data_IF_521569570173
#
_entry.id   IF_521569570173
#
_cell.length_a   1.000
_cell.length_b   1.000
_cell.length_c   1.000
_cell.angle_alpha   90.00
_cell.angle_beta   90.00
_cell.angle_gamma   90.00
#
_symmetry.space_group_name_H-M   'P 1'
#
loop_
_entity.id
_entity.type
_entity.pdbx_description
1 polymer ?
#
# COMPACT_ATOMS: atom_id res chain seq x y z
N UNK A 1 17.91 28.98 -10.98
CA UNK A 1 19.45 28.30 -10.78
C UNK A 1 19.57 27.05 -12.11
N UNK A 2 20.31 26.75 -12.64
CA UNK A 2 20.67 25.70 -13.70
C UNK A 2 21.73 24.39 -13.02
N UNK A 3 21.55 23.66 -13.16
CA UNK A 3 22.48 22.33 -13.31
C UNK A 3 22.98 22.03 -14.58
N UNK A 4 24.00 20.62 -14.52
CA UNK A 4 24.34 20.29 -15.38
C UNK A 4 24.59 18.84 -14.64
N UNK A 5 23.77 18.00 -15.66
CA UNK A 5 23.52 16.57 -15.43
C UNK A 5 23.94 15.97 -16.90
N UNK A 6 24.34 15.15 -16.79
CA UNK A 6 25.27 14.31 -17.82
C UNK A 6 25.98 15.61 -19.23
N UNK A 7 26.38 16.14 -18.42
CA UNK A 7 27.05 17.19 -19.13
C UNK A 7 26.04 18.70 -20.39
N UNK A 8 24.23 18.34 -20.08
CA UNK A 8 23.48 19.05 -20.58
C UNK A 8 23.01 19.73 -18.97
N UNK A 9 23.01 21.35 -19.33
CA UNK A 9 22.61 21.87 -18.87
C UNK A 9 20.76 22.17 -18.92
N UNK A 10 20.52 21.93 -17.33
CA UNK A 10 18.96 21.45 -17.03
C UNK A 10 18.37 22.81 -16.20
N UNK A 11 17.44 23.37 -16.46
CA UNK A 11 16.82 23.98 -15.74
C UNK A 11 16.71 23.97 -14.38
N UNK A 12 16.27 24.31 -12.93
CA UNK A 12 16.23 23.74 -11.65
C UNK A 12 14.89 22.89 -11.70
N UNK A 13 13.57 24.74 -12.01
CA UNK A 13 12.58 24.32 -12.16
C UNK A 13 11.92 22.84 -13.18
N UNK A 14 12.10 22.19 -14.09
CA UNK A 14 12.76 21.17 -14.91
C UNK A 14 12.82 19.94 -14.13
N UNK A 15 13.91 20.01 -13.71
CA UNK A 15 14.81 19.19 -12.78
C UNK A 15 13.05 18.58 -11.85
N UNK A 16 12.97 19.63 -10.81
CA UNK A 16 11.89 19.68 -9.82
C UNK A 16 10.73 18.67 -9.94
N UNK A 17 10.49 19.55 -11.25
CA UNK A 17 8.86 19.03 -11.82
C UNK A 17 9.32 17.44 -12.35
N UNK A 18 10.28 17.12 -13.14
CA UNK A 18 10.69 15.91 -13.31
C UNK A 18 10.62 14.93 -12.44
N UNK A 19 11.37 15.14 -11.12
CA UNK A 19 11.24 14.20 -10.18
C UNK A 19 10.03 13.92 -9.69
N UNK A 20 9.39 15.09 -9.03
CA UNK A 20 8.18 14.90 -8.23
C UNK A 20 7.35 14.18 -9.29
N UNK A 21 7.08 14.57 -10.59
CA UNK A 21 6.05 13.80 -11.21
C UNK A 21 6.35 12.25 -11.63
N UNK A 22 7.89 12.38 -11.17
CA UNK A 22 8.28 10.77 -11.30
C UNK A 22 8.04 9.86 -10.08
N UNK A 23 8.43 10.62 -9.12
CA UNK A 23 7.90 10.14 -7.67
C UNK A 23 6.04 9.79 -7.75
N UNK A 24 5.47 11.01 -7.70
CA UNK A 24 3.82 10.80 -8.13
C UNK A 24 3.16 9.80 -8.58
N UNK A 25 3.86 9.66 -9.80
CA UNK A 25 3.23 8.52 -10.86
C UNK A 25 3.63 7.31 -10.30
N UNK A 26 4.81 6.91 -9.67
CA UNK A 26 5.22 6.02 -9.36
C UNK A 26 4.71 5.29 -8.01
N UNK A 27 4.55 6.34 -7.32
CA UNK A 27 3.87 5.97 -5.99
C UNK A 27 2.43 5.29 -6.44
N UNK A 28 1.67 6.70 -7.41
CA UNK A 28 0.40 6.17 -7.79
C UNK A 28 0.21 4.61 -8.23
N UNK A 29 1.11 4.55 -9.33
CA UNK A 29 1.41 2.99 -9.54
C UNK A 29 1.35 1.65 -8.86
N UNK A 30 2.20 2.21 -7.71
CA UNK A 30 2.87 1.31 -6.59
C UNK A 30 1.06 0.73 -5.93
N UNK A 31 0.74 2.32 -5.68
CA UNK A 31 -0.49 2.28 -4.99
C UNK A 31 -2.06 2.19 -5.37
N UNK A 32 -1.91 1.72 -6.64
CA UNK A 32 -3.28 1.94 -7.62
C UNK A 32 -4.00 0.33 -7.78
N UNK A 33 -2.89 -0.62 -6.96
CA UNK A 33 -3.65 -1.97 -6.50
C UNK A 33 -3.68 -3.07 -7.95
N UNK A 34 -2.82 -4.01 -8.02
CA UNK A 34 -2.94 -5.37 -8.76
C UNK A 34 -4.22 -6.05 -8.30
N UNK A 35 -4.78 -6.17 -9.07
CA UNK A 35 -6.09 -7.27 -8.39
C UNK A 35 -5.50 -9.09 -8.31
N UNK A 36 -4.28 -8.89 -9.14
CA UNK A 36 -3.10 -9.95 -8.62
C UNK A 36 -2.21 -10.10 -7.55
N UNK A 37 -1.73 -9.33 -7.01
CA UNK A 37 -1.04 -8.97 -5.92
C UNK A 37 -2.08 -9.48 -4.76
N UNK A 38 -3.02 -9.25 -4.73
CA UNK A 38 -4.55 -9.43 -3.90
C UNK A 38 -4.20 -11.35 -3.62
N UNK A 39 -3.94 -11.64 -4.79
CA UNK A 39 -4.38 -13.11 -4.61
C UNK A 39 -2.62 -13.43 -4.33
N UNK A 40 -1.44 -12.81 -4.42
CA UNK A 40 -0.37 -13.65 -4.03
C UNK A 40 -0.11 -13.14 -2.48
N UNK A 41 -0.83 -12.21 -1.73
CA UNK A 41 -0.82 -11.56 -0.41
C UNK A 41 -1.82 -12.91 0.22
N UNK A 42 -2.86 -13.28 -0.81
CA UNK A 42 -3.72 -14.62 0.33
C UNK A 42 -2.75 -15.74 0.09
N UNK A 43 -1.46 -15.50 0.19
CA UNK A 43 -0.19 -16.73 0.25
C UNK A 43 0.48 -16.81 0.98
N UNK A 44 0.62 -15.89 2.07
CA UNK A 44 1.28 -15.71 3.66
C UNK A 44 0.12 -15.58 4.47
N UNK A 45 0.72 -17.04 5.26
CA UNK A 45 -0.43 -17.08 6.59
C UNK A 45 -0.67 -15.83 7.62
N UNK A 46 -1.64 -16.33 8.41
CA UNK A 46 -2.19 -15.70 9.48
C UNK A 46 -0.78 -14.74 9.92
N UNK A 47 -0.91 -13.33 9.98
CA UNK A 47 -0.47 -12.32 10.51
C UNK A 47 0.36 -12.14 11.76
N UNK A 48 1.26 -12.32 11.61
CA UNK A 48 2.69 -12.86 12.77
C UNK A 48 2.07 -12.15 13.90
N UNK A 49 1.43 -12.50 14.85
CA UNK A 49 1.06 -11.90 16.22
C UNK A 49 2.05 -11.77 16.76
N UNK A 50 2.73 -10.75 16.90
CA UNK A 50 4.05 -10.95 18.07
C UNK A 50 2.92 -10.25 18.98
N UNK A 51 3.17 -10.67 20.48
CA UNK A 51 2.38 -9.82 21.30
C UNK A 51 3.56 -10.74 22.76
N UNK A 52 3.71 -9.50 23.75
CA UNK A 52 4.71 -9.55 24.60
C UNK A 52 3.89 -10.40 26.19
N UNK A 53 2.44 -10.89 25.45
CA UNK A 53 1.84 -11.56 26.55
C UNK A 53 0.46 -13.05 25.94
N UNK A 54 0.84 -14.08 26.44
CA UNK A 54 -0.49 -14.98 25.83
C UNK A 54 -2.01 -14.50 25.97
N UNK A 55 -1.97 -13.39 26.77
CA UNK A 55 -3.50 -12.88 26.86
C UNK A 55 -4.16 -11.44 26.08
N UNK A 56 -2.51 -10.98 25.55
CA UNK A 56 -2.70 -10.09 24.21
C UNK A 56 -2.47 -10.70 23.09
N UNK A 57 -2.36 -11.74 22.84
CA UNK A 57 -2.06 -12.51 21.86
C UNK A 57 -3.58 -12.68 21.40
N UNK A 58 -4.36 -13.52 22.31
CA UNK A 58 -5.86 -14.18 22.12
C UNK A 58 -6.82 -12.95 22.09
N UNK A 59 -6.62 -11.94 22.77
CA UNK A 59 -7.10 -10.56 22.55
C UNK A 59 -7.04 -10.32 20.96
N UNK A 60 -5.43 -10.18 20.47
CA UNK A 60 -5.50 -9.62 18.95
C UNK A 60 -6.31 -10.87 18.08
N UNK A 61 -6.10 -12.05 18.31
CA UNK A 61 -6.65 -12.98 17.60
C UNK A 61 -8.21 -12.68 17.75
N UNK A 62 -9.07 -12.17 18.96
CA UNK A 62 -10.57 -12.09 18.83
C UNK A 62 -11.15 -10.99 18.05
N UNK A 63 -9.72 -10.13 18.59
CA UNK A 63 -10.34 -8.39 17.70
C UNK A 63 -10.27 -8.75 16.10
N UNK A 64 -9.19 -9.08 15.42
CA UNK A 64 -8.70 -9.69 14.01
C UNK A 64 -10.12 -10.71 13.60
N UNK A 65 -10.65 -11.52 14.53
CA UNK A 65 -11.39 -12.38 14.24
C UNK A 65 -13.27 -11.68 13.70
N UNK A 66 -13.28 -10.69 14.88
CA UNK A 66 -14.40 -9.86 15.05
C UNK A 66 -14.51 -8.86 13.52
N UNK A 67 -13.84 -8.19 13.59
CA UNK A 67 -13.39 -6.81 12.61
C UNK A 67 -12.96 -7.20 11.45
N UNK A 68 -12.32 -8.09 10.80
CA UNK A 68 -11.65 -8.50 10.16
C UNK A 68 -12.57 -9.20 9.22
N UNK A 69 -14.16 -9.63 9.76
CA UNK A 69 -15.11 -10.06 9.31
C UNK A 69 -15.81 -9.17 8.78
N UNK A 70 -15.99 -8.32 9.41
CA UNK A 70 -16.97 -7.01 8.71
C UNK A 70 -15.79 -6.33 7.75
N UNK A 71 -14.69 -6.21 7.30
CA UNK A 71 -14.38 -5.86 6.75
C UNK A 71 -13.88 -6.42 5.26
N UNK A 72 -14.56 -7.52 5.34
CA UNK A 72 -14.36 -8.56 3.90
C UNK A 72 -15.84 -8.54 3.63
N UNK A 73 -17.13 -8.43 4.07
CA UNK A 73 -18.13 -8.46 3.64
C UNK A 73 -18.47 -6.67 3.03
N UNK A 74 -17.65 -6.14 3.39
CA UNK A 74 -18.33 -4.68 2.77
C UNK A 74 -17.48 -4.17 1.37
N UNK A 75 -16.27 -5.38 0.90
CA UNK A 75 -15.19 -5.32 -0.60
C UNK A 75 -16.07 -5.84 -1.97
N UNK A 76 -17.24 -6.75 -1.40
CA UNK A 76 -17.97 -8.43 -2.27
C UNK A 76 -18.86 -8.16 -2.55
N UNK A 77 -19.92 -6.53 -2.74
CA UNK A 77 -20.99 -6.87 -3.65
C UNK A 77 -21.16 -5.72 -3.78
N UNK A 78 -21.93 -5.34 -5.54
CA UNK A 78 -22.07 -3.68 -5.67
C UNK A 78 -23.40 -4.24 -5.87
N UNK A 79 -24.44 -3.29 -5.11
CA UNK A 79 -25.85 -3.05 -5.43
C UNK A 79 -26.54 -3.52 -6.35
N UNK A 80 -27.53 -4.38 -6.19
CA UNK A 80 -28.19 -4.85 -7.50
C UNK A 80 -29.67 -4.01 -6.92
N UNK A 81 -29.96 -2.90 -7.46
CA UNK A 81 -31.93 -2.19 -7.59
C UNK A 81 -31.22 -1.05 -8.34
#
# INVERSE_FOLDING_TARGET
>A
MSYVIFGKRIASEYLSIGTLTLVGVGSWLAMRGNKAADAAEKSSGEPQITANSSAEEAFIRDYVKREGGKAQLSAGSPPAH
#
